data_IF_123761332674
#
_entry.id   IF_123761332674
#
_cell.length_a   1.000
_cell.length_b   1.000
_cell.length_c   1.000
_cell.angle_alpha   90.00
_cell.angle_beta   90.00
_cell.angle_gamma   90.00
#
_symmetry.space_group_name_H-M   'P 1'
#
loop_
_entity.id
_entity.type
_entity.pdbx_description
1 polymer ?
#
# COMPACT_ATOMS: atom_id res chain seq x y z
N UNK A 1 -2.09 -24.12 -8.56
CA UNK A 1 -1.16 -23.09 -7.26
C UNK A 1 -1.02 -21.27 -7.44
N UNK A 2 -1.89 -20.91 -6.69
CA UNK A 2 -1.65 -19.33 -7.14
C UNK A 2 -0.76 -19.02 -5.99
N UNK A 3 0.38 -18.61 -6.25
CA UNK A 3 1.58 -17.94 -5.82
C UNK A 3 0.96 -16.52 -4.83
N UNK A 4 0.51 -16.11 -3.87
CA UNK A 4 -0.13 -15.09 -3.13
C UNK A 4 1.72 -14.74 -2.84
N UNK A 5 1.84 -13.15 -2.72
CA UNK A 5 3.00 -12.73 -2.17
C UNK A 5 2.56 -11.55 -1.19
N UNK A 6 3.19 -11.46 -0.19
CA UNK A 6 3.28 -10.51 0.85
C UNK A 6 4.65 -9.84 1.36
N UNK A 7 4.33 -8.43 1.35
CA UNK A 7 6.07 -7.64 1.48
C UNK A 7 5.29 -6.78 2.62
N UNK A 8 5.93 -6.94 3.88
CA UNK A 8 5.78 -6.18 4.64
C UNK A 8 6.85 -5.30 4.80
N UNK A 9 6.87 -3.77 4.69
CA UNK A 9 7.79 -2.57 5.33
C UNK A 9 7.08 -1.86 6.15
N UNK A 10 8.30 -1.74 7.28
CA UNK A 10 8.34 -0.65 8.47
C UNK A 10 8.93 0.45 8.03
N UNK A 11 8.23 1.61 8.00
CA UNK A 11 8.92 2.42 7.52
C UNK A 11 8.58 3.93 8.60
N UNK A 12 9.52 4.55 8.56
CA UNK A 12 9.62 5.68 9.67
C UNK A 12 9.19 6.90 8.93
N UNK A 13 8.92 8.07 9.10
CA UNK A 13 8.36 9.56 8.43
C UNK A 13 8.06 10.65 9.49
N UNK A 14 8.36 12.08 8.51
CA UNK A 14 7.66 12.92 9.33
C UNK A 14 6.34 13.38 8.93
N UNK A 15 5.58 12.44 7.94
CA UNK A 15 4.19 12.39 7.55
C UNK A 15 3.34 12.31 9.25
N UNK A 16 2.74 13.32 9.51
CA UNK A 16 1.64 13.12 10.79
C UNK A 16 0.62 12.11 10.60
N UNK A 17 0.22 11.83 9.41
CA UNK A 17 -1.06 10.50 9.06
C UNK A 17 -1.07 10.04 7.86
N UNK A 18 -0.75 8.99 8.14
CA UNK A 18 -1.00 7.92 6.71
C UNK A 18 -1.88 8.25 5.75
N UNK A 19 -2.54 9.07 5.40
CA UNK A 19 -3.13 9.91 4.64
C UNK A 19 -2.44 10.09 3.90
N UNK A 20 -1.43 11.35 3.79
CA UNK A 20 -0.74 12.13 3.61
C UNK A 20 0.50 11.57 2.85
N UNK A 21 1.22 10.32 3.73
CA UNK A 21 1.80 10.00 3.26
C UNK A 21 1.64 8.73 1.62
N UNK A 22 0.41 8.02 1.91
CA UNK A 22 -0.24 7.60 1.09
C UNK A 22 -0.60 7.97 0.20
N UNK A 23 -1.00 9.19 0.05
CA UNK A 23 -1.52 10.36 -1.46
C UNK A 23 -0.18 10.47 -1.46
N UNK A 24 1.45 11.04 -1.34
CA UNK A 24 2.10 11.17 -1.63
C UNK A 24 2.57 9.83 -2.47
N UNK A 25 2.53 8.60 -2.03
CA UNK A 25 3.17 7.15 -2.10
C UNK A 25 2.50 7.26 -3.77
N UNK A 26 1.21 7.07 -3.87
CA UNK A 26 0.42 6.25 -4.71
C UNK A 26 0.48 7.79 -6.14
N UNK A 27 0.50 8.73 -6.07
CA UNK A 27 0.47 9.75 -6.74
C UNK A 27 1.39 10.07 -7.83
N UNK A 28 3.04 9.52 -7.43
CA UNK A 28 4.44 8.85 -8.19
C UNK A 28 4.30 7.57 -8.62
N UNK A 29 3.21 6.45 -8.86
CA UNK A 29 2.88 5.87 -9.31
C UNK A 29 2.13 5.08 -9.92
N UNK A 30 0.58 5.91 -10.32
CA UNK A 30 -0.28 5.27 -10.99
C UNK A 30 -1.16 6.16 -10.93
N UNK A 31 -1.55 7.98 -10.45
CA UNK A 31 -2.37 9.00 -10.27
C UNK A 31 -2.52 9.61 -11.70
N UNK A 32 -1.03 9.45 -12.33
CA UNK A 32 -1.64 10.47 -13.36
C UNK A 32 -2.30 9.07 -14.79
N UNK A 33 -2.59 8.21 -14.71
CA UNK A 33 -2.94 7.13 -15.54
C UNK A 33 -4.56 7.18 -15.43
N UNK A 34 -5.50 7.48 -16.46
CA UNK A 34 -6.43 7.85 -16.67
C UNK A 34 -7.62 6.89 -16.01
N UNK A 35 -7.32 5.42 -16.11
CA UNK A 35 -8.30 4.52 -15.26
C UNK A 35 -7.48 3.79 -14.17
N UNK A 36 -7.20 4.72 -13.47
CA UNK A 36 -6.66 4.42 -11.87
C UNK A 36 -7.87 4.51 -11.30
N UNK A 37 -7.87 3.09 -10.08
CA UNK A 37 -9.22 2.53 -9.41
C UNK A 37 -8.78 2.96 -7.92
N UNK A 38 -9.32 3.45 -6.68
CA UNK A 38 -9.08 3.58 -5.53
C UNK A 38 -10.27 3.31 -5.06
N UNK A 39 -9.88 2.15 -4.30
CA UNK A 39 -11.03 1.67 -3.55
C UNK A 39 -10.71 1.44 -1.90
N UNK A 40 -11.16 1.89 -1.25
CA UNK A 40 -10.76 1.87 0.73
C UNK A 40 -11.90 0.94 1.40
N UNK A 41 -12.23 0.84 2.34
CA UNK A 41 -12.85 0.20 3.76
C UNK A 41 -13.63 1.42 4.14
N UNK A 42 -14.84 1.56 4.12
CA UNK A 42 -15.55 2.72 4.87
C UNK A 42 -15.19 2.81 6.33
N UNK A 43 -15.62 3.61 7.40
CA UNK A 43 -15.19 3.76 8.38
C UNK A 43 -14.76 2.63 9.55
N UNK A 44 -16.04 2.18 10.02
CA UNK A 44 -16.38 1.18 10.60
C UNK A 44 -16.41 -0.11 9.79
N UNK A 45 -15.69 -0.06 9.02
CA UNK A 45 -15.81 -1.71 8.13
C UNK A 45 -14.46 -2.53 8.79
N UNK A 46 -14.56 -3.20 9.64
CA UNK A 46 -13.41 -3.83 10.31
C UNK A 46 -13.44 -5.53 9.52
N UNK A 47 -14.20 -5.84 9.40
CA UNK A 47 -14.24 -7.66 9.44
C UNK A 47 -15.11 -7.97 7.84
N UNK A 48 -16.05 -6.95 7.39
CA UNK A 48 -16.27 -7.68 5.67
C UNK A 48 -15.60 -7.21 4.75
N UNK A 49 -14.89 -6.25 4.95
CA UNK A 49 -14.08 -6.29 4.31
C UNK A 49 -14.69 -5.91 2.67
N UNK A 50 -15.54 -4.75 2.48
CA UNK A 50 -16.41 -4.19 2.02
C UNK A 50 -16.07 -3.19 0.73
N UNK A 51 -15.25 -3.41 0.14
CA UNK A 51 -14.38 -2.50 -0.67
C UNK A 51 -15.08 -1.10 -1.32
N UNK A 52 -15.03 -0.23 -1.12
CA UNK A 52 -15.89 1.14 -1.89
C UNK A 52 -15.17 1.48 -2.75
N UNK A 53 -15.13 2.05 -4.12
CA UNK A 53 -14.95 2.85 -5.07
C UNK A 53 -14.75 3.97 -4.60
N UNK A 54 -13.93 4.88 -4.53
CA UNK A 54 -13.60 6.20 -4.70
C UNK A 54 -13.20 7.29 -6.36
N UNK A 55 -13.86 7.87 -6.32
CA UNK A 55 -14.11 8.67 -7.45
C UNK A 55 -12.83 9.89 -7.49
N UNK A 56 -12.34 10.29 -6.18
CA UNK A 56 -11.67 11.18 -5.81
C UNK A 56 -10.57 10.89 -4.31
N UNK A 57 -9.32 11.25 -4.63
CA UNK A 57 -8.82 10.61 -3.18
C UNK A 57 -8.55 11.87 -2.39
N UNK A 58 -9.26 13.02 -2.59
CA UNK A 58 -9.77 14.28 -1.28
C UNK A 58 -10.85 13.37 -0.45
N UNK A 59 -11.57 12.86 -1.31
CA UNK A 59 -13.06 11.79 0.03
C UNK A 59 -12.62 10.53 0.69
N UNK A 60 -11.44 9.93 0.51
CA UNK A 60 -10.53 8.94 1.12
C UNK A 60 -9.88 9.63 2.27
N UNK A 61 -9.12 10.65 2.06
CA UNK A 61 -7.96 10.73 2.80
C UNK A 61 -8.57 11.35 4.39
N UNK A 62 -9.92 11.36 4.78
CA UNK A 62 -10.96 12.03 6.12
C UNK A 62 -11.03 10.08 6.70
N UNK A 63 -11.24 9.58 5.77
CA UNK A 63 -11.79 7.64 6.37
C UNK A 63 -10.41 7.61 7.19
N UNK A 64 -9.18 7.58 6.02
CA UNK A 64 -8.20 7.15 6.58
C UNK A 64 -7.49 7.55 7.62
N UNK A 65 -7.36 8.87 7.95
CA UNK A 65 -7.12 9.83 9.12
C UNK A 65 -8.43 9.30 10.53
N UNK A 66 -9.35 9.19 10.30
CA UNK A 66 -10.06 9.15 11.08
C UNK A 66 -10.15 7.43 11.55
N UNK A 67 -9.85 6.07 10.83
CA UNK A 67 -9.39 5.05 11.03
C UNK A 67 -8.23 5.24 11.73
N UNK A 68 -7.37 5.88 11.17
CA UNK A 68 -5.84 5.81 12.00
C UNK A 68 -6.46 6.30 13.51
N UNK A 69 -6.89 7.37 13.91
CA UNK A 69 -6.87 8.29 15.03
C UNK A 69 -7.63 6.99 16.27
N UNK A 70 -8.71 6.45 15.65
CA UNK A 70 -9.45 5.49 16.03
C UNK A 70 -8.37 3.93 16.45
N UNK A 71 -7.66 3.75 15.94
CA UNK A 71 -6.42 2.68 15.77
C UNK A 71 -6.75 1.82 15.17
N UNK A 72 -7.72 1.82 14.08
CA UNK A 72 -8.50 0.94 12.86
C UNK A 72 -7.24 0.89 11.87
N UNK A 73 -6.83 -0.33 11.58
CA UNK A 73 -6.14 -0.44 10.50
C UNK A 73 -6.75 -0.01 9.08
N UNK A 74 -5.57 0.63 7.84
CA UNK A 74 -6.33 1.28 6.45
C UNK A 74 -6.19 0.01 5.95
N UNK A 75 -7.21 -0.34 4.68
CA UNK A 75 -6.67 -0.87 4.01
C UNK A 75 -7.12 0.06 2.71
N UNK A 76 -6.32 -0.33 1.45
CA UNK A 76 -6.12 0.02 0.30
C UNK A 76 -6.46 -0.24 -1.08
N UNK A 77 -7.11 -1.27 -1.56
CA UNK A 77 -6.83 -1.84 -3.11
C UNK A 77 -6.67 -0.59 -3.99
N UNK A 78 -6.08 -1.29 -4.93
CA UNK A 78 -5.38 -0.18 -6.02
C UNK A 78 -5.49 -1.14 -7.36
N UNK A 79 -6.30 -0.78 -8.23
CA UNK A 79 -7.00 -1.73 -9.59
C UNK A 79 -6.32 -1.01 -10.70
N UNK A 80 -5.50 -1.80 -11.45
CA UNK A 80 -4.61 -0.90 -12.89
C UNK A 80 -5.53 -1.86 -13.95
N UNK A 81 -6.86 -1.29 -14.79
CA UNK A 81 -7.67 -2.04 -15.07
C UNK A 81 -6.67 -2.22 -16.67
N UNK A 82 -5.63 -1.29 -17.77
CA UNK A 82 -5.18 -1.96 -18.31
C UNK A 82 -4.28 -3.25 -18.58
N UNK A 83 -3.75 -3.52 -17.04
CA UNK A 83 -3.02 -4.40 -17.17
C UNK A 83 -3.06 -5.44 -16.37
N UNK A 84 -4.52 -5.59 -15.66
CA UNK A 84 -5.37 -6.47 -14.74
C UNK A 84 -4.43 -6.61 -13.97
N UNK A 85 -3.31 -6.17 -13.29
CA UNK A 85 -2.61 -5.85 -12.03
C UNK A 85 -3.89 -5.31 -10.37
N UNK A 86 -3.38 -5.38 -9.95
CA UNK A 86 -3.99 -5.06 -8.11
C UNK A 86 -3.12 -5.19 -7.15
N UNK A 87 -3.48 -4.31 -6.43
CA UNK A 87 -2.02 -4.19 -5.01
C UNK A 87 -3.18 -3.69 -4.16
N UNK A 88 -3.08 -4.64 -3.14
CA UNK A 88 -3.85 -4.36 -1.93
C UNK A 88 -2.76 -3.98 -1.11
N UNK A 89 -3.07 -2.78 0.03
CA UNK A 89 -2.33 -2.16 0.73
C UNK A 89 -2.69 -1.77 2.42
N UNK A 90 -2.12 -2.59 2.72
CA UNK A 90 -2.77 -2.30 4.63
C UNK A 90 -1.74 -1.68 4.95
N UNK A 91 -1.69 -0.91 6.12
CA UNK A 91 -1.17 0.12 6.73
C UNK A 91 -2.02 0.25 8.06
N UNK A 92 -0.58 0.05 8.97
CA UNK A 92 -0.84 -0.03 10.67
C UNK A 92 0.29 0.78 10.78
N UNK A 93 -0.58 1.91 11.96
CA UNK A 93 0.46 3.04 12.87
C UNK A 93 1.19 1.91 13.76
N UNK A 94 2.36 1.97 13.96
CA UNK A 94 2.99 1.40 15.31
C UNK A 94 2.97 2.92 16.19
N UNK A 95 3.37 1.90 17.65
CA UNK A 95 3.62 2.56 18.98
C UNK A 95 4.46 2.96 19.34
N UNK A 96 5.51 2.52 18.33
CA UNK A 96 6.96 2.86 19.03
C UNK A 96 7.17 3.95 18.34
N UNK A 97 7.69 4.88 18.57
CA UNK A 97 8.49 6.02 17.88
C UNK A 97 9.64 5.84 18.10
N UNK A 98 10.15 6.28 16.65
CA UNK A 98 11.95 6.53 16.53
C UNK A 98 11.98 7.85 16.68
N UNK A 99 13.65 8.32 17.42
CA UNK A 99 13.86 9.78 17.72
C UNK A 99 14.03 10.26 16.29
N UNK A 100 13.58 11.39 16.37
CA UNK A 100 13.69 12.39 14.65
C UNK A 100 12.35 12.02 13.97
N UNK A 101 11.74 10.93 14.37
CA UNK A 101 10.27 10.94 13.40
C UNK A 101 9.10 11.07 14.10
N UNK A 102 8.08 11.91 13.18
CA UNK A 102 6.71 12.19 13.43
C UNK A 102 5.74 10.54 13.46
N UNK A 103 6.13 9.48 12.79
CA UNK A 103 5.61 8.73 12.29
C UNK A 103 6.21 7.32 12.18
N UNK A 104 5.34 5.87 12.79
CA UNK A 104 5.87 4.64 12.52
C UNK A 104 4.94 4.09 11.66
N UNK A 105 4.89 3.06 10.59
CA UNK A 105 4.21 2.44 9.59
C UNK A 105 4.48 1.61 9.58
N UNK A 106 4.06 0.26 9.56
CA UNK A 106 3.87 -1.02 9.27
C UNK A 106 2.70 -1.15 7.73
N UNK A 107 3.68 -1.08 6.51
CA UNK A 107 2.34 -1.45 5.33
C UNK A 107 2.94 -2.40 4.67
N UNK A 108 1.68 -3.46 4.89
CA UNK A 108 1.58 -4.41 3.66
C UNK A 108 1.07 -4.16 2.16
N UNK A 109 1.87 -4.87 1.56
CA UNK A 109 1.55 -4.97 0.22
C UNK A 109 1.25 -6.12 -0.40
N UNK A 110 0.61 -6.21 -0.53
CA UNK A 110 -0.19 -7.58 -1.07
C UNK A 110 -1.05 -7.67 -3.09
N UNK A 111 1.00 -7.60 -3.52
CA UNK A 111 -0.14 -7.80 -4.95
C UNK A 111 -0.64 -8.51 -5.61
N UNK A 112 -1.54 -8.69 -6.89
CA UNK A 112 -2.63 -9.59 -7.26
C UNK A 112 -1.96 -10.07 -8.22
N UNK A 113 -2.28 -11.83 -8.48
CA UNK A 113 -1.55 -12.25 -9.20
C UNK A 113 0.03 -12.29 -9.88
N UNK A 114 0.77 -13.25 -9.49
CA UNK A 114 2.18 -13.32 -10.32
C UNK A 114 2.18 -13.21 -11.88
N UNK A 115 2.63 -11.77 -12.15
CA UNK A 115 2.24 -11.97 -13.98
C UNK A 115 3.71 -12.68 -14.45
N UNK A 116 3.91 -12.63 -15.82
CA UNK A 116 4.94 -12.89 -16.53
C UNK A 116 5.44 -11.57 -16.88
N UNK A 117 6.91 -11.52 -16.12
CA UNK A 117 7.89 -10.78 -16.80
C UNK A 117 7.73 -10.41 -18.37
N UNK A 118 7.62 -9.87 -19.30
CA UNK A 118 7.48 -9.67 -20.56
C UNK A 118 8.47 -10.08 -21.52
N UNK A 119 8.00 -11.36 -22.08
CA UNK A 119 9.08 -11.66 -22.82
C UNK A 119 10.24 -12.71 -21.78
N UNK A 120 9.86 -13.47 -20.73
CA UNK A 120 10.23 -14.52 -19.85
C UNK A 120 9.25 -15.68 -19.48
N UNK A 121 9.70 -16.35 -19.05
CA UNK A 121 8.93 -17.68 -18.53
C UNK A 121 8.90 -17.58 -17.29
N UNK A 122 9.64 -16.07 -16.31
CA UNK A 122 9.81 -15.75 -15.18
C UNK A 122 8.48 -15.25 -14.41
N UNK A 123 7.96 -15.73 -13.45
CA UNK A 123 6.66 -14.96 -12.80
C UNK A 123 7.36 -13.34 -12.60
N UNK A 124 6.90 -12.65 -12.13
CA UNK A 124 7.22 -11.64 -11.05
C UNK A 124 7.87 -11.85 -10.28
N UNK A 125 8.54 -11.54 -8.94
CA UNK A 125 9.36 -11.80 -7.79
C UNK A 125 9.29 -11.13 -6.63
N UNK A 126 9.87 -10.56 -5.25
CA UNK A 126 9.87 -9.77 -4.70
C UNK A 126 10.73 -8.54 -5.11
N UNK A 127 11.74 -9.17 -5.55
CA UNK A 127 12.72 -8.02 -6.50
C UNK A 127 12.02 -6.94 -7.38
N UNK A 128 11.45 -7.62 -8.53
CA UNK A 128 10.35 -6.70 -9.19
C UNK A 128 9.54 -5.33 -7.97
N UNK A 129 8.69 -6.29 -7.39
CA UNK A 129 7.82 -5.24 -6.51
C UNK A 129 8.75 -4.45 -5.74
N UNK A 130 10.11 -4.85 -5.25
CA UNK A 130 10.25 -4.22 -4.05
C UNK A 130 11.20 -2.74 -5.24
N UNK A 131 11.49 -2.86 -6.12
CA UNK A 131 12.35 -2.00 -7.04
C UNK A 131 11.62 -1.32 -8.13
N UNK A 132 10.26 -1.28 -6.87
CA UNK A 132 9.18 -0.36 -7.41
C UNK A 132 8.90 0.61 -6.39
N UNK A 133 8.62 -0.44 -4.92
CA UNK A 133 7.96 0.46 -3.73
C UNK A 133 8.89 0.95 -2.68
N UNK A 134 10.11 0.66 -2.94
CA UNK A 134 11.45 1.45 -2.33
C UNK A 134 11.94 2.60 -2.41
N UNK A 135 12.12 2.50 -4.28
CA UNK A 135 12.66 4.19 -4.33
C UNK A 135 11.52 5.12 -4.07
N UNK A 136 10.26 4.38 -4.11
CA UNK A 136 9.45 5.73 -3.90
C UNK A 136 9.04 6.05 -2.63
N UNK A 137 9.36 5.04 -1.53
CA UNK A 137 8.85 5.32 0.05
C UNK A 137 10.07 6.19 0.18
N UNK A 138 11.49 6.10 -0.47
CA UNK A 138 12.57 7.10 0.11
C UNK A 138 12.19 8.74 -0.82
N UNK A 139 11.38 8.36 -1.53
CA UNK A 139 11.46 10.09 -2.42
C UNK A 139 10.13 10.85 -1.90
N UNK A 140 9.55 10.15 -0.78
CA UNK A 140 8.77 10.71 -0.11
C UNK A 140 9.23 11.03 1.10
N UNK A 141 10.21 10.98 1.34
CA UNK A 141 11.08 11.30 2.64
C UNK A 141 10.79 10.20 3.79
N UNK A 142 10.35 8.54 3.50
CA UNK A 142 10.23 7.67 4.47
C UNK A 142 11.30 7.17 4.25
N UNK A 143 11.95 6.62 5.83
CA UNK A 143 13.03 5.92 6.03
C UNK A 143 12.44 4.63 6.26
N UNK A 144 13.30 3.46 5.46
CA UNK A 144 12.92 1.98 5.49
C UNK A 144 13.68 1.29 6.60
N UNK A 145 12.84 0.95 7.68
CA UNK A 145 13.43 0.32 8.60
C UNK A 145 13.42 -1.26 8.82
N UNK A 146 12.84 -2.09 8.39
CA UNK A 146 12.32 -3.50 7.98
C UNK A 146 11.75 -3.56 6.76
N UNK A 147 11.99 -4.93 5.96
CA UNK A 147 11.21 -5.49 5.32
C UNK A 147 11.26 -6.77 5.14
N UNK A 148 10.32 -7.40 5.10
CA UNK A 148 10.02 -8.48 5.45
C UNK A 148 8.95 -9.20 4.02
N UNK A 149 9.05 -10.86 3.33
CA UNK A 149 8.66 -10.90 2.29
C UNK A 149 8.03 -12.51 2.70
N UNK A 150 6.60 -12.72 2.83
CA UNK A 150 5.94 -13.81 2.33
C UNK A 150 5.33 -14.43 1.28
N UNK A 151 5.65 -15.95 1.12
CA UNK A 151 5.33 -16.22 -0.05
C UNK A 151 3.91 -17.41 0.69
N UNK A 152 2.97 -17.51 -0.04
CA UNK A 152 1.98 -18.34 0.49
C UNK A 152 1.50 -19.26 -0.25
N UNK A 153 1.80 -20.40 -0.55
CA UNK A 153 0.98 -21.21 -1.26
C UNK A 153 -0.17 -21.81 -1.19
N UNK A 154 -1.02 -21.43 -2.11
CA UNK A 154 -2.36 -21.53 -1.97
C UNK A 154 -2.81 -22.51 -3.44
#
# INVERSE_FOLDING_TARGET
>A
MGLSRDITIRVATNHEQFSDLFLEFVSGFWVDNPEFHLDSLELDDIDDFNFKKFDHINLVKPILDLRESRGIDNYLAILIEEDNSSMLIRSTKKTTQYLGYNSHYELNFSPGAAKRIDGTKRYTDYGFYLNQIIPRLLAIGCYVCEITCHDFDC
#
